data_IF_768023064432
#
_entry.id   IF_768023064432
#
_cell.length_a   1.000
_cell.length_b   1.000
_cell.length_c   1.000
_cell.angle_alpha   90.00
_cell.angle_beta   90.00
_cell.angle_gamma   90.00
#
_symmetry.space_group_name_H-M   'P 1'
#
loop_
_entity.id
_entity.type
_entity.pdbx_description
1 polymer ?
#
# COMPACT_ATOMS: atom_id res chain seq x y z
N UNK A 1 17.60 -61.59 -29.36
CA UNK A 1 17.41 -60.50 -30.74
C UNK A 1 16.72 -58.89 -30.62
N UNK A 2 17.49 -57.49 -30.65
CA UNK A 2 17.01 -56.78 -30.21
C UNK A 2 16.29 -55.78 -31.58
N UNK A 3 15.08 -56.09 -31.95
CA UNK A 3 14.40 -55.23 -32.49
C UNK A 3 14.80 -54.02 -32.97
N UNK A 4 15.17 -53.48 -34.23
CA UNK A 4 15.74 -52.62 -34.42
C UNK A 4 14.65 -51.34 -34.43
N UNK A 5 15.28 -50.31 -34.10
CA UNK A 5 14.67 -49.14 -33.37
C UNK A 5 13.42 -48.53 -34.79
N UNK A 6 12.43 -48.79 -34.83
CA UNK A 6 11.11 -48.47 -36.48
C UNK A 6 11.77 -46.99 -36.48
N UNK A 7 12.46 -46.11 -35.62
CA UNK A 7 12.11 -44.47 -36.24
C UNK A 7 13.95 -44.04 -36.40
N UNK A 8 14.56 -45.44 -36.57
CA UNK A 8 15.93 -44.85 -37.19
C UNK A 8 15.98 -45.12 -38.49
N UNK A 9 16.62 -44.12 -39.75
CA UNK A 9 16.47 -44.02 -40.96
C UNK A 9 16.75 -45.21 -41.58
N UNK A 10 15.85 -46.09 -42.17
CA UNK A 10 16.43 -47.64 -42.59
C UNK A 10 17.33 -47.15 -43.66
N UNK A 11 18.67 -47.82 -44.16
CA UNK A 11 19.63 -47.21 -44.77
C UNK A 11 19.14 -48.19 -46.15
N UNK A 12 17.90 -49.21 -46.48
CA UNK A 12 17.60 -49.54 -47.14
C UNK A 12 16.11 -49.52 -47.64
N UNK A 13 15.86 -48.92 -48.88
CA UNK A 13 14.10 -49.13 -49.08
C UNK A 13 13.48 -50.14 -48.27
N UNK A 14 12.53 -49.93 -47.05
CA UNK A 14 11.37 -50.59 -47.01
C UNK A 14 10.37 -51.82 -48.38
N UNK A 15 9.94 -52.36 -48.08
CA UNK A 15 8.79 -53.02 -48.91
C UNK A 15 7.63 -51.93 -49.56
N UNK A 16 7.45 -50.82 -48.08
CA UNK A 16 6.22 -49.69 -48.22
C UNK A 16 6.96 -48.76 -49.66
N UNK A 17 8.16 -48.61 -49.35
CA UNK A 17 8.95 -47.04 -50.17
C UNK A 17 9.16 -47.99 -51.65
N UNK A 18 9.58 -48.89 -51.59
CA UNK A 18 9.78 -49.53 -53.31
C UNK A 18 8.13 -49.72 -53.99
N UNK A 19 7.06 -49.90 -53.44
CA UNK A 19 6.11 -49.84 -53.52
C UNK A 19 5.72 -48.50 -54.08
N UNK A 20 5.61 -47.17 -53.54
CA UNK A 20 5.45 -46.06 -53.45
C UNK A 20 6.32 -45.45 -54.53
N UNK A 21 7.77 -46.05 -54.54
CA UNK A 21 8.45 -45.77 -56.02
C UNK A 21 8.28 -46.22 -57.07
N UNK A 22 7.46 -47.30 -57.22
CA UNK A 22 6.44 -47.89 -58.48
C UNK A 22 5.65 -46.93 -58.53
N UNK A 23 4.78 -46.54 -57.54
CA UNK A 23 3.31 -45.47 -58.10
C UNK A 23 4.07 -44.34 -58.77
N UNK A 24 4.72 -43.78 -58.04
CA UNK A 24 5.43 -42.47 -58.75
C UNK A 24 5.80 -42.84 -60.11
N UNK A 25 6.86 -43.98 -60.40
CA UNK A 25 7.04 -44.22 -61.88
C UNK A 25 6.12 -44.35 -62.72
N UNK A 26 4.38 -44.82 -62.31
CA UNK A 26 3.62 -45.32 -62.90
C UNK A 26 2.85 -43.81 -62.70
N UNK A 27 3.28 -42.93 -62.57
CA UNK A 27 2.38 -41.38 -62.52
C UNK A 27 1.11 -41.70 -61.99
N UNK A 28 0.75 -42.92 -61.09
CA UNK A 28 -0.63 -42.96 -59.97
C UNK A 28 -0.54 -41.76 -58.87
N UNK A 29 0.78 -41.45 -58.83
CA UNK A 29 1.08 -40.73 -57.18
C UNK A 29 1.57 -39.62 -57.64
N UNK A 30 1.53 -38.85 -57.87
CA UNK A 30 2.77 -37.41 -57.84
C UNK A 30 3.69 -37.04 -56.47
N UNK A 31 5.13 -36.98 -56.91
CA UNK A 31 5.58 -36.70 -55.60
C UNK A 31 5.30 -35.51 -54.87
N UNK A 32 4.78 -34.45 -55.77
CA UNK A 32 3.88 -33.60 -54.62
C UNK A 32 2.82 -33.75 -54.04
N UNK A 33 1.95 -34.95 -54.69
CA UNK A 33 0.65 -35.19 -53.71
C UNK A 33 1.16 -36.36 -52.51
N UNK A 34 2.00 -36.49 -52.68
CA UNK A 34 3.06 -36.87 -51.10
C UNK A 34 3.37 -36.29 -50.25
N UNK A 35 4.19 -35.20 -50.73
CA UNK A 35 4.98 -34.09 -50.09
C UNK A 35 3.98 -32.88 -49.55
N UNK A 36 2.67 -33.09 -49.85
CA UNK A 36 1.19 -32.15 -49.31
C UNK A 36 1.05 -32.16 -47.83
N UNK A 37 1.43 -33.70 -47.16
CA UNK A 37 1.60 -34.06 -45.94
C UNK A 37 2.88 -33.40 -45.13
N UNK A 38 3.95 -33.02 -45.41
CA UNK A 38 5.09 -32.42 -45.22
C UNK A 38 4.44 -31.05 -44.37
N UNK A 39 3.73 -30.30 -45.23
CA UNK A 39 3.20 -28.52 -45.19
C UNK A 39 2.83 -28.52 -43.55
N UNK A 40 2.39 -29.65 -42.78
CA UNK A 40 1.72 -29.38 -41.51
C UNK A 40 2.83 -28.45 -40.64
N UNK A 41 2.60 -27.21 -40.07
CA UNK A 41 3.39 -26.70 -39.00
C UNK A 41 3.74 -27.72 -38.18
N UNK A 42 5.06 -28.22 -37.77
CA UNK A 42 4.75 -29.65 -36.79
C UNK A 42 4.52 -28.82 -35.38
N UNK A 43 3.66 -29.78 -35.17
CA UNK A 43 2.71 -30.00 -33.89
C UNK A 43 3.43 -29.38 -32.39
N UNK A 44 4.61 -29.81 -32.85
CA UNK A 44 5.74 -29.55 -31.93
C UNK A 44 5.82 -28.45 -31.40
N UNK A 45 5.77 -27.03 -32.27
CA UNK A 45 6.19 -25.75 -32.37
C UNK A 45 5.13 -25.15 -31.62
N UNK A 46 3.45 -25.65 -32.19
CA UNK A 46 2.77 -25.54 -31.23
C UNK A 46 2.42 -25.08 -29.77
N UNK A 47 3.19 -26.94 -29.32
CA UNK A 47 3.13 -27.15 -28.16
C UNK A 47 4.22 -26.25 -27.02
N UNK A 48 5.16 -26.14 -27.62
CA UNK A 48 6.49 -25.20 -26.92
C UNK A 48 5.66 -23.93 -26.71
N UNK A 49 5.09 -23.27 -28.05
CA UNK A 49 4.38 -21.71 -27.75
C UNK A 49 3.21 -21.72 -26.51
N UNK A 50 2.59 -22.87 -26.36
CA UNK A 50 1.07 -23.00 -25.47
C UNK A 50 1.53 -23.09 -24.01
N UNK A 51 3.37 -23.98 -23.68
CA UNK A 51 3.58 -24.23 -22.82
C UNK A 51 4.27 -22.82 -22.18
N UNK A 52 5.29 -22.20 -23.00
CA UNK A 52 6.07 -20.46 -22.96
C UNK A 52 4.34 -19.45 -22.24
N UNK A 53 3.34 -19.64 -23.65
CA UNK A 53 2.04 -18.66 -22.80
C UNK A 53 1.84 -19.41 -21.29
N UNK A 54 1.44 -20.53 -20.96
CA UNK A 54 1.13 -20.90 -19.67
C UNK A 54 1.74 -20.62 -18.59
N UNK A 55 3.43 -20.18 -18.90
CA UNK A 55 4.39 -20.12 -17.92
C UNK A 55 4.79 -18.48 -17.85
N UNK A 56 4.49 -18.10 -19.14
CA UNK A 56 4.35 -16.51 -18.57
C UNK A 56 2.24 -15.71 -18.08
N UNK A 57 1.59 -16.57 -18.36
CA UNK A 57 0.78 -16.55 -17.46
C UNK A 57 0.73 -16.76 -15.85
N UNK A 58 1.60 -17.85 -15.64
CA UNK A 58 1.77 -18.13 -14.21
C UNK A 58 2.40 -16.86 -13.57
N UNK A 59 3.49 -16.48 -14.36
CA UNK A 59 4.63 -15.54 -13.98
C UNK A 59 4.03 -14.10 -13.19
N UNK A 60 2.74 -13.85 -14.68
CA UNK A 60 1.81 -13.06 -14.67
C UNK A 60 1.45 -12.77 -13.04
N UNK A 61 0.76 -14.16 -13.12
CA UNK A 61 -0.31 -13.89 -11.68
C UNK A 61 0.19 -14.31 -10.26
N UNK A 62 1.96 -14.57 -10.46
CA UNK A 62 2.76 -14.76 -9.03
C UNK A 62 2.97 -13.07 -8.75
N UNK A 63 3.44 -12.31 -10.02
CA UNK A 63 3.38 -10.87 -9.59
C UNK A 63 2.42 -9.90 -8.90
N UNK A 64 1.40 -10.44 -9.91
CA UNK A 64 -0.39 -9.75 -9.29
C UNK A 64 -0.28 -9.54 -7.51
N UNK A 65 -0.57 -11.26 -7.31
CA UNK A 65 -0.35 -11.78 -6.17
C UNK A 65 0.82 -10.61 -5.19
N UNK A 66 1.92 -10.44 -5.32
CA UNK A 66 3.05 -9.97 -4.79
C UNK A 66 2.92 -8.44 -4.63
N UNK A 67 2.26 -7.91 -5.70
CA UNK A 67 2.03 -6.18 -5.99
C UNK A 67 0.61 -6.08 -5.43
N UNK A 68 -0.49 -7.25 -4.66
CA UNK A 68 -1.27 -6.72 -3.67
C UNK A 68 -0.91 -7.11 -2.20
N UNK A 69 0.20 -8.25 -2.28
CA UNK A 69 0.49 -8.13 -0.44
C UNK A 69 1.39 -6.82 -0.16
N UNK A 70 2.53 -6.11 -1.26
CA UNK A 70 2.78 -5.05 -0.49
C UNK A 70 1.99 -4.31 -0.78
N UNK A 71 1.10 -3.94 -1.63
CA UNK A 71 -0.14 -2.79 -1.23
C UNK A 71 -0.57 -3.26 0.25
N UNK A 72 -1.20 -4.41 0.24
CA UNK A 72 -1.65 -4.47 1.61
C UNK A 72 -0.87 -4.24 3.17
N UNK A 73 0.74 -4.53 3.06
CA UNK A 73 1.58 -4.01 3.84
C UNK A 73 1.50 -2.73 4.04
N UNK A 74 1.49 -1.46 2.77
CA UNK A 74 2.15 -0.35 3.11
C UNK A 74 0.49 0.24 3.15
N UNK A 75 -0.63 -0.58 3.28
CA UNK A 75 -1.70 -0.30 3.78
C UNK A 75 -1.80 -0.25 5.31
N UNK A 76 -1.34 -1.45 5.59
CA UNK A 76 -1.59 -1.84 7.05
C UNK A 76 0.04 -1.13 7.75
N UNK A 77 0.67 -0.27 7.13
CA UNK A 77 2.00 0.07 7.80
C UNK A 77 2.06 0.52 9.27
N UNK A 78 1.04 1.27 9.75
CA UNK A 78 1.06 1.63 11.73
C UNK A 78 0.74 0.48 12.09
N UNK A 79 0.34 -0.62 11.64
CA UNK A 79 0.43 -2.43 12.18
C UNK A 79 1.56 -2.89 12.07
N UNK A 80 2.46 -3.30 10.79
CA UNK A 80 3.16 -4.23 10.56
C UNK A 80 4.97 -3.40 10.74
N UNK A 81 4.56 -1.87 10.67
CA UNK A 81 5.87 -1.59 11.60
C UNK A 81 5.49 -0.42 12.23
N UNK A 82 6.29 -1.30 13.93
CA UNK A 82 6.03 -0.36 14.79
C UNK A 82 6.21 0.93 14.72
N UNK A 83 7.59 1.38 14.15
CA UNK A 83 8.42 2.62 14.08
C UNK A 83 7.17 3.93 13.17
N UNK A 84 6.55 3.36 12.33
CA UNK A 84 5.33 4.63 11.67
C UNK A 84 4.36 4.76 12.90
N UNK A 85 4.37 3.91 13.67
CA UNK A 85 3.05 4.41 14.80
C UNK A 85 3.94 5.18 16.07
N UNK A 86 5.08 4.78 16.05
CA UNK A 86 6.03 5.57 17.23
C UNK A 86 6.33 6.79 16.53
N UNK A 87 6.64 7.24 15.04
CA UNK A 87 6.47 8.61 14.26
C UNK A 87 5.78 9.38 14.75
N UNK A 88 4.12 8.73 14.66
CA UNK A 88 3.02 9.74 14.79
C UNK A 88 2.75 9.97 16.19
N UNK A 89 3.20 9.01 17.21
CA UNK A 89 3.00 9.04 18.51
C UNK A 89 3.88 9.95 19.40
N UNK A 90 4.92 10.41 18.88
CA UNK A 90 6.48 11.23 18.94
C UNK A 90 5.41 12.60 18.52
N UNK A 91 5.06 12.61 17.01
CA UNK A 91 4.74 13.94 16.75
C UNK A 91 3.53 14.67 18.04
N UNK A 92 2.31 13.43 18.09
CA UNK A 92 1.66 13.79 19.44
C UNK A 92 1.75 14.40 20.04
N UNK A 93 2.60 13.39 20.99
CA UNK A 93 3.34 13.74 22.05
C UNK A 93 4.22 14.92 22.28
N UNK A 94 4.69 15.59 21.36
CA UNK A 94 5.41 17.17 21.14
C UNK A 94 4.76 17.72 21.32
N UNK A 95 2.88 17.82 20.13
CA UNK A 95 2.48 18.78 20.63
C UNK A 95 1.62 18.83 22.07
N UNK A 96 1.11 17.92 22.66
CA UNK A 96 0.40 17.67 23.74
C UNK A 96 1.66 18.59 24.77
N UNK A 97 3.32 18.20 24.90
CA UNK A 97 3.91 18.93 25.40
C UNK A 97 3.66 20.55 25.55
N UNK A 98 3.63 20.82 24.33
CA UNK A 98 3.54 22.53 23.66
C UNK A 98 1.95 23.03 24.64
N UNK A 99 1.19 21.97 24.18
CA UNK A 99 0.22 22.56 24.72
C UNK A 99 0.14 22.90 26.56
N UNK A 100 1.07 21.77 26.98
CA UNK A 100 0.64 22.10 28.31
C UNK A 100 1.54 23.14 28.96
N UNK A 101 2.85 23.72 27.81
CA UNK A 101 3.21 24.54 28.33
C UNK A 101 2.81 26.01 28.13
N UNK A 102 1.91 26.18 26.98
CA UNK A 102 1.18 27.27 27.14
C UNK A 102 0.28 27.13 27.83
N UNK A 103 -0.55 26.25 28.53
CA UNK A 103 -1.52 26.50 29.78
C UNK A 103 -1.06 26.87 30.73
N UNK A 104 0.47 26.42 31.22
CA UNK A 104 0.85 26.50 32.41
C UNK A 104 1.33 28.13 32.25
N UNK A 105 1.82 28.81 31.17
CA UNK A 105 2.57 30.05 31.26
C UNK A 105 1.02 30.82 31.12
N UNK A 106 -0.28 30.56 30.46
CA UNK A 106 -1.12 31.13 30.45
C UNK A 106 -1.77 31.35 31.79
N UNK A 107 -1.68 30.37 33.02
CA UNK A 107 -2.20 30.36 34.75
C UNK A 107 -1.06 31.11 35.01
N UNK A 108 0.80 31.53 34.53
CA UNK A 108 1.72 32.37 35.52
C UNK A 108 1.59 33.41 34.83
N UNK A 109 0.96 34.07 33.68
CA UNK A 109 0.36 35.02 33.46
C UNK A 109 -1.21 35.87 34.37
N UNK A 110 -2.11 34.35 34.61
CA UNK A 110 -3.28 35.19 35.11
C UNK A 110 -2.92 35.66 36.59
N UNK A 111 -2.01 34.61 37.05
CA UNK A 111 -1.45 35.15 38.63
C UNK A 111 -0.87 36.68 38.81
N UNK A 112 0.24 36.20 37.64
CA UNK A 112 0.70 37.69 37.68
C UNK A 112 -0.15 39.05 37.61
N UNK A 113 -1.44 38.78 36.86
CA UNK A 113 -2.00 39.79 36.83
C UNK A 113 -3.19 40.55 38.02
N UNK A 114 -3.35 39.11 38.50
CA UNK A 114 -4.40 38.76 39.61
C UNK A 114 -3.58 39.76 40.74
N UNK A 115 -2.91 39.67 40.80
CA UNK A 115 -1.61 39.96 41.49
C UNK A 115 -1.88 41.59 42.10
N UNK A 116 -2.88 42.28 42.72
CA UNK A 116 -2.83 43.84 42.91
C UNK A 116 -1.32 44.14 43.48
N UNK A 117 -1.03 44.96 42.67
CA UNK A 117 0.15 45.72 43.04
C UNK A 117 -0.11 46.53 44.02
N UNK A 118 -0.02 46.07 45.41
CA UNK A 118 -0.45 46.72 47.04
C UNK A 118 1.46 46.65 47.37
N UNK A 119 2.02 47.96 46.60
CA UNK A 119 3.43 48.25 47.09
C UNK A 119 3.27 50.02 46.57
N UNK A 120 2.02 50.65 46.82
CA UNK A 120 1.70 51.99 46.87
C UNK A 120 0.26 52.29 47.68
N UNK A 121 -0.43 51.70 48.19
CA UNK A 121 -1.79 52.12 48.84
C UNK A 121 -1.39 53.74 49.21
N UNK A 122 -0.78 54.60 48.78
CA UNK A 122 -1.33 55.60 49.21
C UNK A 122 -2.49 56.07 49.82
N UNK A 123 -3.43 56.09 50.89
CA UNK A 123 -4.06 56.68 51.17
C UNK A 123 -4.83 57.41 50.21
N UNK A 124 -5.77 57.02 49.38
CA UNK A 124 -6.39 58.30 48.52
C UNK A 124 -7.39 58.62 49.43
N UNK A 125 -6.87 59.96 49.89
CA UNK A 125 -7.90 60.80 50.97
C UNK A 125 -8.77 61.14 50.05
N UNK A 126 -9.93 60.62 50.46
CA UNK A 126 -11.58 61.17 50.11
C UNK A 126 -11.76 62.16 50.66
N UNK A 127 -11.49 63.33 50.43
CA UNK A 127 -11.82 64.50 51.01
C UNK A 127 -12.82 65.27 50.54
N UNK A 128 -13.61 64.42 49.57
CA UNK A 128 -15.00 65.11 48.79
C UNK A 128 -15.57 63.81 48.71
N UNK A 129 -15.59 62.40 49.18
CA UNK A 129 -16.86 62.17 48.63
C UNK A 129 -18.18 61.99 50.11
N UNK A 130 -18.69 63.32 50.17
CA UNK A 130 -19.60 63.11 51.09
C UNK A 130 -20.62 63.02 50.10
N UNK A 131 -21.71 62.03 49.11
CA UNK A 131 -22.18 61.64 48.87
C UNK A 131 -22.65 59.84 49.07
N UNK A 132 -23.78 59.93 50.11
CA UNK A 132 -24.55 58.46 50.58
C UNK A 132 -24.87 58.00 49.90
N UNK A 133 -24.65 57.30 48.43
CA UNK A 133 -24.98 56.33 47.75
C UNK A 133 -23.76 54.84 48.21
N UNK A 134 -24.69 54.06 48.59
CA UNK A 134 -23.73 52.37 48.88
C UNK A 134 -24.04 51.83 47.09
N UNK A 135 -22.80 52.04 46.24
CA UNK A 135 -22.56 51.16 45.44
C UNK A 135 -21.66 50.14 45.58
N UNK A 136 -22.98 49.02 45.51
CA UNK A 136 -22.25 47.87 45.78
C UNK A 136 -21.59 47.25 44.59
N UNK A 137 -19.84 47.51 44.98
CA UNK A 137 -18.89 46.61 44.32
C UNK A 137 -18.72 45.54 43.70
N UNK A 138 -19.91 44.48 44.38
CA UNK A 138 -20.36 42.98 44.32
C UNK A 138 -21.10 42.49 42.46
N UNK A 139 -21.57 43.42 41.86
CA UNK A 139 -22.03 42.99 40.36
C UNK A 139 -21.03 42.91 39.42
N UNK A 140 -19.73 42.64 39.85
CA UNK A 140 -18.38 42.05 38.68
C UNK A 140 -18.07 40.84 39.18
N UNK A 141 -18.98 39.60 40.05
CA UNK A 141 -18.54 38.90 39.92
C UNK A 141 -19.04 38.08 39.17
N UNK A 142 -17.92 37.81 37.81
CA UNK A 142 -18.36 37.10 36.66
C UNK A 142 -18.47 35.45 37.52
N UNK A 143 -19.10 34.72 37.15
CA UNK A 143 -19.82 33.63 37.66
C UNK A 143 -18.60 32.65 36.78
N UNK A 144 -18.49 31.83 38.18
CA UNK A 144 -17.62 30.81 37.66
C UNK A 144 -18.59 29.71 37.28
N UNK A 145 -18.47 29.71 35.78
CA UNK A 145 -18.84 28.26 35.76
C UNK A 145 -18.36 26.85 35.93
N UNK A 146 -18.95 26.60 36.75
CA UNK A 146 -18.27 24.94 37.35
C UNK A 146 -18.58 23.91 36.33
N UNK A 147 -17.33 23.02 35.58
CA UNK A 147 -17.72 22.41 34.76
C UNK A 147 -16.69 21.31 35.81
N UNK A 148 -17.28 20.73 36.34
CA UNK A 148 -16.95 19.40 37.13
C UNK A 148 -17.49 18.21 35.83
N UNK A 149 -16.33 17.30 35.45
CA UNK A 149 -16.58 16.24 34.62
C UNK A 149 -15.85 15.43 35.56
N UNK A 150 -16.99 14.30 36.37
CA UNK A 150 -16.32 13.30 36.65
C UNK A 150 -15.96 12.07 35.11
#
# INVERSE_FOLDING_TARGET
>A
MAAANPWDPATAPNAAGLLLGHFITSELVTEEMLNISKKSTSCFVNFSRLQQITDIQAEIYQKNLEIELLSLEKDAADVVHPSFLAQKCHSLQSMNNHLEAVLKEKRSLRQRLLKPMCQGNLPIEAVYHRLDYKVDINSYMFPEGSFCLD
#
